data_IF_636668981087
#
_entry.id   IF_636668981087
#
_cell.length_a   1.000
_cell.length_b   1.000
_cell.length_c   1.000
_cell.angle_alpha   90.00
_cell.angle_beta   90.00
_cell.angle_gamma   90.00
#
_symmetry.space_group_name_H-M   'P 1'
#
loop_
_entity.id
_entity.type
_entity.pdbx_description
1 polymer ?
#
# COMPACT_ATOMS: atom_id res chain seq x y z
N UNK A 1 -33.06 -82.27 9.01
CA UNK A 1 -32.67 -81.80 10.26
C UNK A 1 -31.25 -81.70 10.26
N UNK A 2 -31.18 -80.47 10.30
CA UNK A 2 -31.03 -79.35 10.51
C UNK A 2 -30.92 -78.32 9.50
N UNK A 3 -31.46 -76.95 9.71
CA UNK A 3 -31.29 -75.76 10.38
C UNK A 3 -29.59 -75.38 9.96
N UNK A 4 -28.79 -73.95 9.44
CA UNK A 4 -28.62 -72.67 10.30
C UNK A 4 -27.91 -72.20 9.08
N UNK A 5 -28.67 -70.91 9.07
CA UNK A 5 -27.69 -69.24 8.95
C UNK A 5 -26.98 -69.21 7.40
N UNK A 6 -26.97 -68.10 7.04
CA UNK A 6 -27.10 -67.00 7.52
C UNK A 6 -26.92 -65.87 5.60
N UNK A 7 -27.68 -64.85 6.06
CA UNK A 7 -27.67 -63.87 5.38
C UNK A 7 -26.16 -62.93 5.13
N UNK A 8 -25.59 -62.72 3.74
CA UNK A 8 -25.99 -61.10 4.03
C UNK A 8 -25.68 -60.65 2.26
N UNK A 9 -26.49 -59.74 2.02
CA UNK A 9 -26.35 -59.25 0.95
C UNK A 9 -25.49 -57.20 0.82
N UNK A 10 -24.95 -56.93 -0.49
CA UNK A 10 -24.32 -55.88 -0.37
C UNK A 10 -23.00 -55.73 -0.33
N UNK A 11 -22.13 -54.96 -1.02
CA UNK A 11 -22.23 -53.46 -1.45
C UNK A 11 -21.68 -53.45 -3.04
N UNK A 12 -22.35 -52.69 -3.14
CA UNK A 12 -22.62 -51.59 -4.51
C UNK A 12 -20.87 -51.40 -4.70
N UNK A 13 -20.14 -51.36 -5.85
CA UNK A 13 -18.78 -50.58 -6.05
C UNK A 13 -19.59 -49.56 -6.57
N UNK A 14 -19.69 -48.61 -5.87
CA UNK A 14 -19.71 -46.92 -6.57
C UNK A 14 -18.75 -45.66 -5.90
N UNK A 15 -18.04 -45.36 -7.20
CA UNK A 15 -17.63 -44.02 -6.53
C UNK A 15 -15.76 -44.35 -6.77
N UNK A 16 -15.27 -44.85 -7.30
CA UNK A 16 -13.65 -44.23 -7.49
C UNK A 16 -13.50 -43.10 -8.58
N UNK A 17 -14.26 -42.03 -8.44
CA UNK A 17 -14.16 -40.66 -9.12
C UNK A 17 -14.62 -39.73 -8.01
N UNK A 18 -13.57 -39.64 -7.04
CA UNK A 18 -13.30 -38.64 -6.26
C UNK A 18 -12.08 -38.01 -7.06
N UNK A 19 -12.68 -36.83 -7.75
CA UNK A 19 -11.93 -35.73 -7.40
C UNK A 19 -10.70 -35.54 -7.38
N UNK A 20 -9.71 -36.16 -8.11
CA UNK A 20 -8.42 -34.92 -8.42
C UNK A 20 -8.85 -33.97 -8.49
N UNK A 21 -9.57 -33.09 -7.99
CA UNK A 21 -9.74 -31.84 -7.93
C UNK A 21 -8.19 -30.97 -8.57
N UNK A 22 -7.93 -31.27 -9.59
CA UNK A 22 -6.88 -30.50 -10.80
C UNK A 22 -6.36 -29.22 -9.26
N UNK A 23 -5.33 -29.46 -8.75
CA UNK A 23 -4.76 -28.68 -7.80
C UNK A 23 -4.41 -27.11 -8.12
N UNK A 24 -4.70 -26.26 -8.15
CA UNK A 24 -5.34 -24.92 -8.87
C UNK A 24 -4.39 -23.51 -7.78
N UNK A 25 -3.80 -22.64 -8.46
CA UNK A 25 -3.18 -21.90 -8.03
C UNK A 25 -4.43 -20.98 -7.37
N UNK A 26 -4.23 -20.71 -5.64
CA UNK A 26 -5.18 -19.05 -5.37
C UNK A 26 -4.04 -18.01 -5.58
N UNK A 27 -3.99 -16.99 -6.46
CA UNK A 27 -3.43 -16.31 -6.43
C UNK A 27 -4.14 -14.80 -6.84
N UNK A 28 -4.80 -13.84 -5.86
CA UNK A 28 -5.34 -12.67 -5.89
C UNK A 28 -5.43 -11.97 -7.57
N UNK A 29 -6.56 -12.23 -8.28
CA UNK A 29 -6.32 -11.62 -9.90
C UNK A 29 -6.30 -10.12 -9.16
N UNK A 30 -5.28 -9.87 -10.05
CA UNK A 30 -5.24 -8.06 -10.57
C UNK A 30 -6.26 -7.30 -10.86
N UNK A 31 -6.79 -6.40 -10.08
CA UNK A 31 -8.25 -5.42 -10.07
C UNK A 31 -9.21 -6.63 -9.65
N UNK A 32 -9.39 -7.89 -9.23
CA UNK A 32 -10.21 -8.06 -8.58
C UNK A 32 -10.76 -7.53 -7.31
N UNK A 33 -11.80 -7.76 -6.80
CA UNK A 33 -12.59 -7.57 -5.38
C UNK A 33 -11.73 -8.82 -4.74
N UNK A 34 -11.82 -8.63 -3.43
CA UNK A 34 -11.45 -9.96 -2.47
C UNK A 34 -11.68 -9.61 -1.18
N UNK A 35 -12.21 -10.90 -0.24
CA UNK A 35 -12.28 -10.53 1.00
C UNK A 35 -11.17 -11.07 1.59
N UNK A 36 -10.17 -10.37 2.31
CA UNK A 36 -9.35 -10.79 3.72
C UNK A 36 -9.80 -10.79 4.50
N UNK A 37 -9.22 -12.01 5.65
CA UNK A 37 -8.66 -12.14 6.79
C UNK A 37 -7.31 -11.99 6.86
N UNK A 38 -7.22 -12.05 8.61
CA UNK A 38 -5.67 -11.58 8.85
C UNK A 38 -5.91 -13.15 9.35
N UNK A 39 -4.24 -13.78 9.09
CA UNK A 39 -4.25 -14.86 9.96
C UNK A 39 -2.95 -14.67 10.97
N UNK A 40 -3.39 -14.45 12.49
CA UNK A 40 -2.71 -13.45 13.52
C UNK A 40 -1.35 -14.55 13.44
N UNK A 41 -1.69 -15.87 13.63
CA UNK A 41 -0.14 -16.52 13.59
C UNK A 41 0.49 -16.42 12.91
N UNK A 42 0.46 -16.57 11.29
CA UNK A 42 1.18 -16.80 10.30
C UNK A 42 1.26 -15.21 10.02
N UNK A 43 0.93 -14.03 10.97
CA UNK A 43 1.43 -12.63 11.12
C UNK A 43 2.38 -12.72 11.72
N UNK A 44 2.80 -13.71 13.20
CA UNK A 44 3.89 -13.89 13.89
C UNK A 44 4.86 -13.26 12.88
N UNK A 45 6.07 -12.43 13.79
CA UNK A 45 7.22 -12.34 13.45
C UNK A 45 8.25 -13.59 13.79
N UNK A 46 9.11 -13.85 13.15
CA UNK A 46 9.64 -15.57 13.31
C UNK A 46 10.59 -15.52 14.62
N UNK A 47 10.59 -14.52 15.65
CA UNK A 47 11.06 -14.77 16.90
C UNK A 47 9.88 -15.09 17.57
N UNK A 48 8.65 -14.38 17.62
CA UNK A 48 7.27 -14.61 18.54
C UNK A 48 6.97 -15.58 17.80
N UNK A 49 7.01 -16.69 16.88
CA UNK A 49 6.62 -17.88 16.77
C UNK A 49 7.21 -19.01 17.52
N UNK A 50 8.26 -18.68 17.99
CA UNK A 50 8.77 -19.55 18.44
C UNK A 50 8.09 -19.46 20.35
N UNK A 51 7.30 -18.47 20.33
CA UNK A 51 7.00 -18.25 22.02
C UNK A 51 5.51 -18.84 22.07
N UNK A 52 5.28 -19.83 22.59
CA UNK A 52 4.11 -20.53 23.13
C UNK A 52 2.97 -19.60 23.46
N UNK A 53 3.21 -18.72 23.87
CA UNK A 53 2.23 -18.04 24.84
C UNK A 53 1.66 -16.70 23.54
N UNK A 54 2.59 -16.07 22.85
CA UNK A 54 2.12 -15.55 21.92
C UNK A 54 1.34 -16.21 20.88
N UNK A 55 1.87 -17.29 19.98
CA UNK A 55 1.33 -18.53 19.41
C UNK A 55 -0.47 -18.38 19.54
N UNK A 56 -0.35 -18.62 20.99
CA UNK A 56 -1.56 -19.20 21.71
C UNK A 56 -2.65 -17.83 22.34
N UNK A 57 -2.21 -17.20 22.21
CA UNK A 57 -2.51 -15.75 22.21
C UNK A 57 -3.31 -15.58 20.84
N UNK A 58 -2.48 -15.11 20.10
CA UNK A 58 -2.94 -14.98 18.84
C UNK A 58 -3.86 -16.14 17.83
N UNK A 59 -3.71 -17.44 18.36
CA UNK A 59 -5.10 -18.37 18.20
C UNK A 59 -6.33 -17.83 18.66
N UNK A 60 -6.06 -17.03 19.74
CA UNK A 60 -8.01 -16.41 20.55
C UNK A 60 -8.11 -15.30 19.82
N UNK A 61 -6.94 -14.72 18.88
CA UNK A 61 -8.11 -13.33 18.33
C UNK A 61 -9.08 -13.86 17.10
N UNK A 62 -10.28 -13.17 17.24
CA UNK A 62 -11.15 -13.50 16.39
C UNK A 62 -10.60 -11.90 15.27
N UNK A 63 -10.57 -12.05 13.66
CA UNK A 63 -10.30 -11.10 13.30
C UNK A 63 -11.47 -11.15 12.00
N UNK A 64 -11.95 -10.00 11.80
CA UNK A 64 -13.28 -9.58 10.64
C UNK A 64 -12.52 -9.81 9.57
N UNK A 65 -13.20 -10.24 8.71
CA UNK A 65 -13.16 -9.93 7.36
C UNK A 65 -13.47 -8.57 6.54
N UNK A 66 -12.70 -8.19 6.01
CA UNK A 66 -12.43 -6.82 5.09
C UNK A 66 -12.24 -7.04 3.63
N UNK A 67 -13.10 -5.89 3.05
CA UNK A 67 -13.15 -6.07 1.98
C UNK A 67 -12.01 -5.30 1.07
N UNK A 68 -11.55 -5.75 -0.37
CA UNK A 68 -10.39 -4.80 -0.88
C UNK A 68 -10.08 -5.26 -2.27
N UNK A 69 -9.44 -4.20 -2.84
CA UNK A 69 -9.16 -4.13 -4.68
C UNK A 69 -8.00 -5.09 -4.17
N UNK A 70 -7.49 -5.57 -4.71
CA UNK A 70 -6.08 -6.26 -5.30
C UNK A 70 -5.17 -5.34 -6.08
N UNK A 71 -4.42 -4.58 -5.51
CA UNK A 71 -4.19 -3.04 -6.79
C UNK A 71 -2.98 -3.72 -7.33
N UNK A 72 -2.04 -4.52 -6.32
CA UNK A 72 -0.40 -5.13 -7.32
C UNK A 72 -0.13 -6.15 -6.73
N UNK A 73 0.57 -7.08 -7.44
CA UNK A 73 1.05 -8.06 -7.11
C UNK A 73 2.67 -7.62 -6.98
N UNK A 74 3.68 -7.86 -5.88
CA UNK A 74 4.88 -7.66 -5.72
C UNK A 74 5.99 -8.87 -5.87
N UNK A 75 5.13 -10.12 -5.96
CA UNK A 75 6.10 -11.64 -5.86
C UNK A 75 6.20 -12.01 -7.79
N UNK A 76 7.09 -11.83 -8.10
CA UNK A 76 7.63 -12.84 -9.04
C UNK A 76 6.68 -14.51 -8.80
N UNK A 77 5.86 -14.84 -9.88
CA UNK A 77 5.56 -16.34 -9.33
C UNK A 77 6.14 -17.30 -9.19
N UNK A 78 6.91 -17.43 -8.04
CA UNK A 78 8.11 -18.19 -7.72
C UNK A 78 7.51 -19.87 -7.32
N UNK A 79 7.40 -21.00 -8.00
CA UNK A 79 6.91 -22.01 -7.33
C UNK A 79 6.82 -22.86 -5.86
N UNK A 80 8.19 -22.10 -5.34
CA UNK A 80 8.75 -22.73 -4.17
C UNK A 80 8.46 -21.45 -3.06
N UNK A 81 8.09 -20.67 -3.69
CA UNK A 81 7.40 -19.24 -2.07
C UNK A 81 6.27 -19.89 -1.92
N UNK A 82 5.94 -19.84 -0.31
CA UNK A 82 4.74 -19.95 0.03
C UNK A 82 3.85 -19.31 0.09
N UNK A 83 4.59 -17.88 0.09
CA UNK A 83 3.75 -16.44 0.34
C UNK A 83 3.98 -15.63 -1.14
N UNK A 84 3.04 -14.46 -1.33
CA UNK A 84 3.25 -13.44 -2.39
C UNK A 84 2.73 -12.57 -1.64
N UNK A 85 3.11 -11.36 -2.19
CA UNK A 85 2.69 -9.83 -1.54
C UNK A 85 1.78 -9.51 -2.40
N UNK A 86 1.18 -8.79 -2.01
CA UNK A 86 0.23 -8.08 -2.45
C UNK A 86 -0.32 -6.61 -2.38
N UNK A 87 -0.54 -5.51 -2.63
CA UNK A 87 -1.11 -4.07 -2.73
C UNK A 87 -2.18 -3.84 -2.96
N UNK A 88 -2.98 -3.58 -1.70
CA UNK A 88 -4.33 -3.53 -1.72
C UNK A 88 -4.85 -2.30 -0.83
N UNK A 89 -5.81 -2.09 -1.22
CA UNK A 89 -7.02 -0.62 -0.89
C UNK A 89 -7.89 -1.23 -0.73
N UNK A 90 -8.45 -0.86 0.20
CA UNK A 90 -9.98 -1.08 1.02
C UNK A 90 -10.82 -0.65 0.41
N UNK A 91 -12.09 -1.01 0.35
CA UNK A 91 -13.27 -0.61 0.32
C UNK A 91 -14.11 -0.19 1.70
N UNK A 92 -14.19 0.94 1.28
CA UNK A 92 -15.21 1.50 2.38
C UNK A 92 -16.88 1.95 2.69
N UNK A 93 -17.41 2.01 3.20
CA UNK A 93 -18.35 2.77 3.05
C UNK A 93 -19.07 3.99 4.14
N UNK A 94 -19.97 4.47 3.28
CA UNK A 94 -20.21 5.56 4.04
C UNK A 94 -19.92 7.02 3.12
N UNK A 95 -19.57 7.99 4.31
CA UNK A 95 -18.49 9.12 3.88
C UNK A 95 -17.03 9.05 4.33
N UNK A 96 -16.62 9.20 2.35
CA UNK A 96 -15.09 9.35 2.93
C UNK A 96 -14.91 10.40 4.65
N UNK A 97 -13.52 10.30 5.07
CA UNK A 97 -13.16 11.33 6.43
C UNK A 97 -12.05 12.08 6.03
N UNK A 98 -11.89 13.20 6.82
CA UNK A 98 -10.80 13.62 6.57
C UNK A 98 -9.13 13.15 8.03
N UNK A 99 -8.12 13.14 7.11
CA UNK A 99 -7.41 12.53 8.38
C UNK A 99 -6.08 13.28 8.06
N UNK A 100 -6.44 14.65 9.04
CA UNK A 100 -5.77 15.97 9.28
C UNK A 100 -4.27 15.63 9.52
N UNK A 101 -3.38 14.48 9.97
CA UNK A 101 -2.07 14.37 10.11
C UNK A 101 -1.02 13.69 8.57
N UNK A 102 -2.39 13.42 7.59
CA UNK A 102 -1.56 12.59 6.42
C UNK A 102 -1.96 14.28 5.78
N UNK A 103 -2.60 14.90 5.74
CA UNK A 103 -3.50 15.71 4.85
C UNK A 103 -4.23 15.24 3.73
N UNK A 104 -5.11 14.41 4.29
CA UNK A 104 -5.92 13.46 3.23
C UNK A 104 -6.79 13.98 3.56
N UNK A 105 -7.96 14.69 2.47
CA UNK A 105 -9.05 14.96 2.40
C UNK A 105 -10.29 14.08 1.73
N UNK A 106 -11.33 14.40 2.14
CA UNK A 106 -12.29 13.57 1.57
C UNK A 106 -12.65 13.31 0.17
N UNK A 107 -12.51 14.42 -0.48
CA UNK A 107 -12.52 14.43 -2.21
C UNK A 107 -11.53 13.97 -3.19
N UNK A 108 -10.09 12.88 -2.20
CA UNK A 108 -9.14 12.46 -2.61
C UNK A 108 -9.28 10.96 -2.23
N UNK A 109 -10.99 10.52 -2.08
CA UNK A 109 -11.35 9.33 -2.40
C UNK A 109 -12.40 9.01 -3.80
N UNK A 110 -12.31 7.81 -4.30
CA UNK A 110 -12.63 7.46 -5.34
C UNK A 110 -13.57 6.77 -5.23
N UNK A 111 -15.27 7.34 -5.44
CA UNK A 111 -16.74 6.54 -5.24
C UNK A 111 -16.82 5.38 -6.29
N UNK A 112 -16.84 4.02 -5.37
CA UNK A 112 -17.29 3.41 -6.66
C UNK A 112 -18.82 2.83 -6.89
N UNK A 113 -19.13 2.25 -7.73
CA UNK A 113 -20.37 1.50 -7.73
C UNK A 113 -20.85 0.34 -7.43
N UNK A 114 -22.12 0.20 -6.70
CA UNK A 114 -23.31 1.23 -7.13
C UNK A 114 -23.58 2.65 -5.90
N UNK A 115 -23.51 3.87 -6.41
CA UNK A 115 -23.18 4.99 -5.48
C UNK A 115 -24.75 5.45 -5.70
N UNK A 116 -25.87 5.93 -4.06
CA UNK A 116 -26.81 6.18 -4.38
C UNK A 116 -27.07 7.50 -3.99
N UNK A 117 -26.01 8.14 -3.40
CA UNK A 117 -25.84 9.73 -3.04
C UNK A 117 -25.41 10.57 -4.51
N UNK A 118 -26.55 11.54 -5.04
CA UNK A 118 -26.52 12.33 -6.05
C UNK A 118 -24.99 12.98 -6.77
N UNK A 119 -24.22 13.19 -5.34
CA UNK A 119 -22.99 13.95 -5.74
C UNK A 119 -21.64 12.92 -5.04
N UNK A 120 -21.01 12.44 -5.02
CA UNK A 120 -19.62 12.02 -4.44
C UNK A 120 -18.66 13.51 -4.20
N UNK A 121 -18.27 13.44 -2.95
CA UNK A 121 -17.50 15.38 -2.68
C UNK A 121 -16.47 15.50 -3.84
N UNK A 122 -15.76 14.32 -3.91
CA UNK A 122 -14.56 14.15 -5.01
C UNK A 122 -14.78 14.64 -6.36
N UNK A 123 -15.94 14.66 -6.85
CA UNK A 123 -16.61 15.03 -8.56
C UNK A 123 -16.13 14.01 -8.88
N UNK A 124 -14.80 13.27 -8.66
CA UNK A 124 -14.36 11.88 -9.57
C UNK A 124 -15.45 10.64 -9.94
N UNK A 125 -15.12 10.45 -11.24
CA UNK A 125 -16.15 9.41 -12.30
C UNK A 125 -16.07 8.45 -10.72
N UNK A 126 -17.28 7.52 -10.91
CA UNK A 126 -17.07 6.34 -10.11
C UNK A 126 -16.39 4.91 -10.62
N UNK A 127 -15.82 4.17 -9.94
CA UNK A 127 -15.21 3.14 -10.52
C UNK A 127 -15.97 2.03 -10.61
N UNK A 128 -16.01 1.86 -11.57
CA UNK A 128 -16.93 0.82 -12.23
C UNK A 128 -16.39 -0.35 -12.61
N UNK A 129 -16.67 -1.82 -11.80
CA UNK A 129 -16.96 -2.82 -11.51
C UNK A 129 -17.44 -3.67 -12.52
N UNK A 130 -16.99 -4.90 -13.11
CA UNK A 130 -17.85 -5.87 -14.79
C UNK A 130 -18.82 -6.33 -13.39
N UNK A 131 -18.95 -6.54 -12.30
CA UNK A 131 -20.23 -6.48 -11.88
C UNK A 131 -20.71 -5.97 -10.77
N UNK A 132 -22.02 -4.91 -10.27
CA UNK A 132 -22.29 -4.32 -9.45
C UNK A 132 -21.67 -5.11 -7.65
N UNK A 133 -21.27 -4.27 -7.02
CA UNK A 133 -21.17 -4.94 -5.74
C UNK A 133 -22.25 -4.69 -4.94
N UNK A 134 -22.28 -5.68 -4.09
CA UNK A 134 -23.45 -5.80 -3.03
C UNK A 134 -24.16 -4.47 -1.80
N UNK A 135 -22.91 -3.32 -1.96
CA UNK A 135 -23.20 -2.66 -1.40
C UNK A 135 -23.25 -0.90 -1.65
N UNK A 136 -23.85 -0.20 -1.89
CA UNK A 136 -23.90 0.78 -1.70
C UNK A 136 -23.39 2.12 -1.15
N UNK A 137 -22.95 2.68 -1.92
CA UNK A 137 -22.13 4.32 -1.70
C UNK A 137 -20.83 3.61 -0.68
N UNK A 138 -19.86 3.29 -1.58
CA UNK A 138 -18.80 3.02 -1.45
C UNK A 138 -17.63 3.81 -2.10
N UNK A 139 -16.42 3.63 -1.23
CA UNK A 139 -15.32 4.68 -2.18
C UNK A 139 -13.84 3.71 -1.41
N UNK A 140 -13.17 4.06 -2.48
CA UNK A 140 -11.60 4.09 -2.32
C UNK A 140 -11.00 4.97 -1.43
N UNK A 141 -10.38 5.23 -0.38
CA UNK A 141 -9.62 5.92 0.60
C UNK A 141 -8.12 5.94 -0.50
N UNK A 142 -7.66 6.78 -0.50
CA UNK A 142 -5.97 7.05 -0.64
C UNK A 142 -5.48 6.33 0.80
N UNK A 143 -5.72 7.03 2.10
CA UNK A 143 -5.67 6.14 2.94
C UNK A 143 -5.44 4.99 3.41
N UNK A 144 -6.63 4.27 3.12
CA UNK A 144 -6.72 3.11 3.36
C UNK A 144 -5.93 1.76 2.70
N UNK A 145 -4.83 1.75 2.73
CA UNK A 145 -3.58 0.89 1.79
C UNK A 145 -2.99 0.29 2.94
N UNK A 146 -2.55 -1.18 2.23
CA UNK A 146 -1.57 -2.11 2.81
C UNK A 146 -1.19 -3.09 1.87
N UNK A 147 0.02 -3.59 2.40
CA UNK A 147 0.72 -4.64 2.03
C UNK A 147 0.92 -5.69 2.86
N UNK A 148 0.39 -7.14 2.15
CA UNK A 148 0.06 -8.02 2.90
C UNK A 148 0.62 -9.16 1.96
N UNK A 149 1.16 -10.04 2.80
CA UNK A 149 0.96 -11.28 2.19
C UNK A 149 0.44 -12.71 2.50
N UNK A 150 -0.02 -13.59 1.38
CA UNK A 150 -1.10 -14.45 1.35
C UNK A 150 -0.50 -15.81 0.64
N UNK A 151 -0.29 -16.99 2.01
CA UNK A 151 -0.24 -18.23 1.68
C UNK A 151 -0.26 -18.55 -0.23
N UNK A 152 0.45 -19.21 -1.06
CA UNK A 152 0.02 -19.90 -2.05
C UNK A 152 -0.66 -20.85 -1.95
N UNK A 153 -2.00 -20.89 -1.76
CA UNK A 153 -3.09 -21.65 -1.27
C UNK A 153 -3.48 -22.39 -2.65
N UNK A 154 -4.20 -23.73 -2.50
CA UNK A 154 -4.70 -24.01 -3.99
C UNK A 154 -6.43 -23.84 -3.97
N UNK A 155 -6.88 -23.53 -4.69
CA UNK A 155 -8.54 -23.73 -4.52
C UNK A 155 -9.68 -22.59 -4.63
N UNK A 156 -9.65 -21.87 -5.44
CA UNK A 156 -10.94 -20.79 -5.61
C UNK A 156 -11.33 -20.67 -6.98
N UNK A 157 -12.51 -20.45 -6.84
CA UNK A 157 -13.26 -20.21 -8.53
C UNK A 157 -12.93 -18.87 -8.81
N UNK A 158 -13.41 -18.17 -9.89
CA UNK A 158 -12.82 -16.77 -10.95
C UNK A 158 -13.27 -16.04 -10.14
N UNK A 159 -12.60 -14.95 -10.15
CA UNK A 159 -12.74 -13.59 -9.47
C UNK A 159 -14.02 -13.05 -10.23
N UNK A 160 -15.47 -12.80 -9.92
CA UNK A 160 -16.23 -12.88 -10.41
C UNK A 160 -16.70 -11.07 -11.23
N UNK A 161 -16.06 -10.10 -9.81
CA UNK A 161 -16.02 -8.89 -9.89
C UNK A 161 -15.03 -8.21 -10.24
N UNK A 162 -14.31 -7.71 -10.64
CA UNK A 162 -13.18 -7.35 -11.38
C UNK A 162 -13.68 -5.71 -11.83
N UNK A 163 -12.72 -4.97 -12.29
CA UNK A 163 -12.39 -3.86 -12.63
C UNK A 163 -10.61 -3.70 -13.88
N UNK A 164 -11.25 -3.74 -15.02
CA UNK A 164 -10.44 -3.48 -16.37
C UNK A 164 -9.29 -2.89 -15.73
N UNK A 165 -8.32 -3.33 -17.17
CA UNK A 165 -6.78 -2.68 -16.51
C UNK A 165 -6.93 -0.80 -16.92
N UNK A 166 -8.04 -0.37 -17.51
CA UNK A 166 -8.08 1.24 -18.10
C UNK A 166 -8.46 1.42 -16.80
N UNK A 167 -9.41 1.24 -15.84
CA UNK A 167 -10.12 1.73 -14.66
C UNK A 167 -8.99 1.50 -13.68
N UNK A 168 -8.21 0.34 -13.48
CA UNK A 168 -7.20 0.30 -12.41
C UNK A 168 -5.83 1.26 -12.85
N UNK A 169 -5.27 1.44 -13.85
CA UNK A 169 -4.81 2.45 -14.52
C UNK A 169 -5.26 4.07 -13.84
N UNK A 170 -6.46 4.64 -14.40
CA UNK A 170 -7.12 5.61 -13.61
C UNK A 170 -7.16 5.73 -12.60
N UNK A 171 -7.26 4.90 -11.71
CA UNK A 171 -7.72 5.41 -10.51
C UNK A 171 -5.81 5.27 -9.73
N UNK A 172 -5.10 4.40 -10.15
CA UNK A 172 -3.52 4.78 -9.75
C UNK A 172 -3.21 5.83 -10.08
N UNK A 173 -3.35 6.41 -11.08
CA UNK A 173 -3.01 7.99 -11.35
C UNK A 173 -3.59 8.94 -10.56
N UNK A 174 -4.33 8.68 -10.46
CA UNK A 174 -5.42 9.66 -9.64
C UNK A 174 -5.04 9.72 -8.18
N UNK A 175 -4.99 8.52 -7.91
CA UNK A 175 -4.31 8.73 -6.42
C UNK A 175 -2.68 8.93 -6.08
N UNK A 176 -2.16 8.68 -7.22
CA UNK A 176 -0.78 8.89 -7.24
C UNK A 176 -0.89 10.37 -7.05
N UNK A 177 -1.65 11.20 -7.82
CA UNK A 177 -1.48 12.65 -7.91
C UNK A 177 -2.04 13.04 -6.42
N UNK A 178 -3.07 12.58 -5.61
CA UNK A 178 -3.36 12.67 -4.66
C UNK A 178 -2.64 12.73 -3.25
N UNK A 179 -1.03 11.52 -3.77
CA UNK A 179 -0.36 11.75 -2.36
C UNK A 179 0.42 12.57 -3.14
N UNK A 180 0.92 12.73 -3.67
CA UNK A 180 1.41 13.60 -4.05
C UNK A 180 1.59 15.17 -3.22
N UNK A 181 0.08 15.32 -3.77
CA UNK A 181 -0.84 16.85 -3.18
C UNK A 181 -0.53 16.65 -1.75
N UNK A 182 -1.01 15.58 -1.14
CA UNK A 182 -0.99 15.56 0.48
C UNK A 182 0.26 15.50 1.25
N UNK A 183 1.83 14.89 0.02
CA UNK A 183 3.14 15.25 0.64
C UNK A 183 3.45 16.99 0.49
N UNK A 184 3.06 17.53 -0.40
CA UNK A 184 3.60 18.61 -0.31
C UNK A 184 2.58 19.40 0.66
N UNK A 185 1.95 19.74 0.79
CA UNK A 185 0.89 19.92 1.80
C UNK A 185 1.77 19.61 3.37
N UNK A 186 2.20 18.74 3.35
CA UNK A 186 3.16 18.31 4.80
C UNK A 186 4.05 18.68 4.93
N UNK A 187 4.69 19.02 3.83
CA UNK A 187 5.93 19.82 3.63
C UNK A 187 6.19 20.86 4.10
N UNK A 188 4.76 21.63 3.60
CA UNK A 188 4.66 22.67 3.26
C UNK A 188 4.12 23.40 5.09
N UNK A 189 3.59 22.32 5.19
CA UNK A 189 3.06 22.74 7.10
C UNK A 189 4.37 22.50 7.82
N UNK A 190 5.22 21.40 7.80
CA UNK A 190 6.21 21.62 8.46
C UNK A 190 7.24 22.25 8.42
N UNK A 191 7.36 23.33 7.47
CA UNK A 191 8.70 24.36 6.80
C UNK A 191 7.51 25.23 7.42
N UNK A 192 6.62 25.92 7.81
CA UNK A 192 5.72 27.01 8.20
C UNK A 192 5.78 26.94 10.06
N UNK A 193 5.53 25.60 10.47
CA UNK A 193 6.36 25.55 11.69
C UNK A 193 7.38 25.51 12.21
N UNK A 194 8.76 25.37 11.45
CA UNK A 194 9.94 25.57 11.96
C UNK A 194 10.16 27.42 11.44
N UNK A 195 9.60 28.29 10.75
CA UNK A 195 9.71 29.36 10.49
C UNK A 195 9.19 29.95 11.75
N UNK A 196 8.28 30.13 12.43
CA UNK A 196 7.12 30.20 13.66
C UNK A 196 8.62 29.94 14.71
N UNK A 197 9.17 28.42 14.98
CA UNK A 197 9.90 28.26 16.24
C UNK A 197 11.33 29.41 15.65
N UNK A 198 11.53 29.50 14.47
CA UNK A 198 12.67 30.70 14.71
C UNK A 198 12.91 31.88 14.54
N UNK A 199 11.58 32.34 14.71
CA UNK A 199 11.11 33.89 15.30
C UNK A 199 11.22 34.23 16.52
N UNK A 200 10.57 33.25 17.10
CA UNK A 200 10.84 33.53 18.89
C UNK A 200 11.66 33.31 19.62
N UNK A 201 13.43 33.49 19.23
CA UNK A 201 14.16 33.85 19.71
C UNK A 201 14.41 35.59 20.41
N UNK A 202 13.53 35.68 21.71
CA UNK A 202 13.81 37.49 22.09
C UNK A 202 14.92 37.85 22.10
N UNK A 203 15.35 38.89 21.72
CA UNK A 203 16.66 39.66 21.57
C UNK A 203 16.86 39.86 23.15
N UNK A 204 16.34 39.58 23.77
CA UNK A 204 16.56 40.40 25.12
C UNK A 204 17.49 39.51 25.92
N UNK A 205 17.42 38.02 25.35
CA UNK A 205 19.06 37.18 26.16
C UNK A 205 20.50 37.98 26.11
N UNK A 206 20.79 39.00 25.94
CA UNK A 206 22.28 39.50 25.65
C UNK A 206 22.71 38.71 26.94
N UNK A 207 23.72 37.68 26.77
CA UNK A 207 24.08 37.05 27.89
C UNK A 207 25.25 38.59 28.47
N UNK A 208 25.01 39.05 29.71
CA UNK A 208 25.55 40.43 30.65
C UNK A 208 27.00 39.57 30.66
N UNK A 209 27.96 39.82 30.39
CA UNK A 209 29.29 40.16 30.88
C UNK A 209 30.17 38.94 30.93
N UNK A 210 31.19 38.71 29.64
CA UNK A 210 32.68 37.71 29.87
C UNK A 210 32.89 37.86 31.72
N UNK A 211 33.59 36.71 32.77
CA UNK A 211 34.32 37.06 33.77
C UNK A 211 35.37 37.61 33.08
N UNK A 212 36.04 38.90 33.79
CA UNK A 212 36.95 39.24 33.93
C UNK A 212 38.40 37.79 34.15
N UNK A 213 39.41 37.49 33.16
CA UNK A 213 40.12 36.54 33.22
C UNK A 213 41.12 37.35 33.71
N UNK A 214 41.93 37.34 35.05
CA UNK A 214 43.11 37.81 35.41
C UNK A 214 44.38 37.34 34.70
N UNK A 215 45.07 38.17 34.81
CA UNK A 215 46.77 37.92 33.97
C UNK A 215 47.32 36.54 34.47
N UNK A 216 48.02 35.79 33.40
CA UNK A 216 48.46 34.96 33.87
C UNK A 216 49.31 34.34 32.57
N UNK A 217 50.46 34.95 32.46
CA UNK A 217 51.64 34.06 31.56
C UNK A 217 51.61 32.99 30.77
N UNK A 218 51.80 33.51 29.50
CA UNK A 218 52.69 32.32 28.63
C UNK A 218 52.53 30.81 28.58
N UNK A 219 52.01 30.47 27.25
CA UNK A 219 52.74 29.85 26.30
C UNK A 219 52.01 29.39 24.98
N UNK A 220 52.99 29.52 23.99
CA UNK A 220 53.04 29.33 22.62
C UNK A 220 52.76 28.12 22.07
N UNK A 221 51.69 27.66 21.13
CA UNK A 221 51.94 26.50 20.07
C UNK A 221 50.52 27.25 18.54
N UNK A 222 51.89 27.20 17.76
CA UNK A 222 51.30 27.51 16.12
C UNK A 222 50.59 26.08 15.95
N UNK A 223 49.65 26.45 15.33
CA UNK A 223 48.23 25.26 14.42
C UNK A 223 47.55 26.17 13.58
N UNK A 224 48.13 25.59 12.37
CA UNK A 224 47.85 26.63 11.03
C UNK A 224 45.82 26.61 10.47
N UNK A 225 45.92 27.89 9.71
CA UNK A 225 44.44 28.48 9.44
C UNK A 225 43.99 27.54 8.04
N UNK A 226 42.94 27.38 8.03
CA UNK A 226 42.56 26.44 6.44
C UNK A 226 40.72 27.78 6.39
N UNK A 227 41.45 28.52 5.02
CA UNK A 227 39.86 29.11 4.91
C UNK A 227 39.58 27.78 3.94
N UNK A 228 37.88 28.44 3.83
CA UNK A 228 37.14 28.50 3.24
C UNK A 228 35.85 29.74 3.03
N UNK A 229 35.91 29.81 1.34
CA UNK A 229 35.12 31.09 0.67
C UNK A 229 33.68 30.67 1.44
N UNK A 230 33.21 32.26 2.03
CA UNK A 230 31.93 32.12 1.81
C UNK A 230 30.96 32.74 0.75
N UNK A 231 30.30 32.07 0.28
CA UNK A 231 29.23 32.40 -0.89
C UNK A 231 28.17 33.07 -0.98
N UNK A 232 28.17 34.19 -1.87
CA UNK A 232 27.07 35.14 -1.18
C UNK A 232 25.72 34.72 -1.39
N UNK A 233 24.85 35.38 -1.00
CA UNK A 233 23.42 35.49 -1.09
C UNK A 233 22.82 36.45 -2.10
N UNK A 234 22.02 36.03 -2.79
CA UNK A 234 21.07 37.11 -3.92
C UNK A 234 19.58 36.24 -3.88
N UNK A 235 19.18 36.79 -3.53
CA UNK A 235 17.47 36.88 -3.85
C UNK A 235 16.88 36.99 -4.95
N UNK A 236 15.55 36.48 -5.20
CA UNK A 236 15.32 36.52 -6.46
C UNK A 236 13.38 35.74 -7.12
N UNK A 237 12.56 36.31 -6.23
CA UNK A 237 11.31 36.18 -6.82
C UNK A 237 10.58 34.74 -7.26
N UNK A 238 9.13 35.19 -6.78
CA UNK A 238 8.15 33.53 -7.29
C UNK A 238 7.78 33.48 -8.17
N UNK A 239 7.90 32.70 -9.42
CA UNK A 239 7.39 32.48 -10.78
C UNK A 239 6.34 31.93 -10.70
N UNK A 240 5.08 31.97 -10.89
CA UNK A 240 3.58 31.28 -11.16
C UNK A 240 4.32 31.03 -12.73
N UNK A 241 4.04 29.50 -13.18
CA UNK A 241 3.41 28.96 -14.26
C UNK A 241 3.45 27.47 -14.04
N UNK A 242 2.47 27.57 -14.83
CA UNK A 242 1.53 25.78 -14.79
C UNK A 242 2.42 25.28 -16.07
N UNK A 243 3.18 23.94 -16.06
CA UNK A 243 2.95 23.37 -17.16
C UNK A 243 2.56 22.26 -16.90
N UNK A 244 1.42 21.66 -17.23
CA UNK A 244 1.10 20.33 -17.83
C UNK A 244 2.04 19.59 -19.05
N UNK A 245 2.87 18.96 -18.55
CA UNK A 245 3.33 17.50 -19.78
C UNK A 245 3.74 16.27 -19.12
N UNK A 246 2.87 15.41 -19.97
CA UNK A 246 2.97 13.73 -19.76
C UNK A 246 4.28 13.84 -19.86
N UNK A 247 4.76 12.79 -19.32
CA UNK A 247 5.89 11.56 -19.62
C UNK A 247 5.77 10.56 -19.27
N UNK A 248 5.12 9.40 -19.98
CA UNK A 248 5.02 8.10 -19.79
C UNK A 248 5.65 7.58 -19.92
N UNK A 249 6.30 6.86 -18.73
CA UNK A 249 7.52 5.76 -19.12
C UNK A 249 6.62 4.53 -18.90
N UNK A 250 6.36 4.04 -19.75
CA UNK A 250 5.11 2.56 -20.17
C UNK A 250 6.30 1.46 -20.49
N UNK A 251 5.74 0.65 -19.47
CA UNK A 251 6.01 -0.73 -19.41
C UNK A 251 4.96 -1.28 -20.61
N UNK A 252 5.06 -1.65 -22.05
CA UNK A 252 4.20 -2.04 -23.13
C UNK A 252 4.34 -3.50 -22.61
N UNK A 253 3.78 -4.46 -22.37
CA UNK A 253 3.91 -5.95 -22.38
C UNK A 253 3.35 -5.99 -23.82
N UNK A 254 3.84 -5.53 -24.87
CA UNK A 254 3.01 -5.90 -26.39
C UNK A 254 3.70 -7.29 -26.60
N UNK A 255 2.36 -8.02 -26.95
CA UNK A 255 2.86 -9.06 -27.87
C UNK A 255 3.66 -9.07 -29.06
N UNK A 256 5.06 -9.34 -29.45
CA UNK A 256 5.51 -9.15 -30.04
C UNK A 256 5.46 -9.99 -31.10
N UNK A 257 4.78 -9.43 -32.08
CA UNK A 257 4.51 -9.99 -33.74
C UNK A 257 5.75 -8.65 -34.44
N UNK A 258 6.49 -9.38 -34.84
CA UNK A 258 7.55 -8.52 -35.52
C UNK A 258 7.16 -7.68 -36.76
N UNK A 259 8.18 -6.73 -36.70
CA UNK A 259 8.47 -6.12 -38.01
C UNK A 259 9.84 -5.13 -37.85
N UNK A 260 11.07 -5.26 -38.58
CA UNK A 260 11.97 -4.17 -38.26
C UNK A 260 11.87 -2.85 -38.68
N UNK A 261 12.04 -2.03 -38.15
CA UNK A 261 12.25 -0.90 -38.69
C UNK A 261 13.41 -0.34 -38.82
N UNK A 262 14.15 0.73 -40.52
CA UNK A 262 15.46 1.04 -40.26
C UNK A 262 15.74 2.18 -39.97
N UNK A 263 17.39 2.12 -39.48
CA UNK A 263 18.20 3.64 -39.17
C UNK A 263 17.99 4.42 -39.12
N UNK A 264 17.54 5.40 -38.98
CA UNK A 264 17.83 6.97 -39.06
C UNK A 264 17.87 8.04 -37.76
N UNK A 265 19.09 8.71 -37.65
CA UNK A 265 19.81 9.61 -36.60
C UNK A 265 19.47 10.75 -37.15
N UNK A 266 18.50 11.53 -35.53
CA UNK A 266 18.82 12.66 -35.02
C UNK A 266 18.62 13.52 -33.46
N UNK A 267 19.72 13.52 -33.48
CA UNK A 267 19.83 14.57 -31.76
C UNK A 267 18.95 15.19 -30.94
N UNK A 268 18.33 14.19 -29.87
CA UNK A 268 17.75 16.05 -28.62
C UNK A 268 18.51 15.54 -27.65
N UNK A 269 18.66 17.25 -27.21
CA UNK A 269 19.45 17.14 -25.82
C UNK A 269 18.35 16.17 -24.78
N UNK A 270 18.98 15.71 -24.24
CA UNK A 270 18.48 15.39 -23.26
C UNK A 270 18.77 15.56 -22.07
N UNK A 271 18.02 16.60 -21.69
CA UNK A 271 18.14 16.88 -19.86
C UNK A 271 17.59 15.99 -19.00
N UNK A 272 18.93 15.86 -17.90
CA UNK A 272 18.55 14.83 -16.91
C UNK A 272 17.72 14.92 -16.15
N UNK A 273 16.49 14.59 -16.42
CA UNK A 273 15.28 14.83 -15.39
C UNK A 273 15.39 13.10 -14.76
N UNK A 274 16.06 13.02 -13.83
CA UNK A 274 16.12 11.35 -13.52
C UNK A 274 15.00 11.30 -12.37
N UNK A 275 13.93 12.29 -12.09
CA UNK A 275 13.51 12.21 -10.80
C UNK A 275 12.35 11.07 -10.85
N UNK A 276 11.74 10.55 -12.05
CA UNK A 276 9.86 10.03 -11.58
C UNK A 276 10.86 8.67 -11.09
N UNK A 277 11.75 7.75 -11.26
CA UNK A 277 11.80 6.61 -11.11
C UNK A 277 12.42 6.52 -10.02
N UNK A 278 12.98 7.01 -9.19
CA UNK A 278 13.68 6.84 -7.82
C UNK A 278 11.95 7.20 -6.53
N UNK A 279 11.51 7.84 -7.10
CA UNK A 279 10.28 7.87 -6.12
C UNK A 279 9.56 6.55 -6.21
N UNK A 280 8.91 6.07 -7.41
CA UNK A 280 8.43 4.51 -7.74
C UNK A 280 9.24 3.28 -6.83
N UNK A 281 10.98 2.93 -7.23
CA UNK A 281 11.69 2.70 -6.84
C UNK A 281 11.38 2.20 -5.15
N UNK A 282 11.47 3.90 -4.49
CA UNK A 282 11.56 4.09 -3.18
C UNK A 282 9.93 3.46 -2.51
N UNK A 283 9.38 3.92 -2.94
CA UNK A 283 7.56 3.52 -2.69
C UNK A 283 8.06 1.92 -2.26
N UNK A 284 7.56 1.15 -3.89
CA UNK A 284 7.47 -0.24 -3.93
C UNK A 284 9.05 -1.33 -3.37
N UNK A 285 10.16 -1.34 -3.24
CA UNK A 285 11.05 -1.96 -2.83
C UNK A 285 11.60 -1.47 -1.82
N UNK A 286 11.63 -0.66 -0.93
CA UNK A 286 11.69 -0.51 0.26
C UNK A 286 10.61 -0.96 1.37
N UNK A 287 9.15 -1.10 1.30
CA UNK A 287 8.12 -1.15 2.37
C UNK A 287 8.21 -2.87 2.36
N UNK A 288 8.94 -3.57 1.26
CA UNK A 288 9.10 -4.91 1.08
C UNK A 288 10.01 -5.68 2.50
N UNK A 289 11.32 -4.85 2.62
CA UNK A 289 12.20 -5.83 3.02
C UNK A 289 12.78 -5.80 4.46
N UNK A 290 11.55 -5.32 5.28
CA UNK A 290 12.25 -5.16 6.71
C UNK A 290 11.45 -5.47 7.73
N UNK A 291 9.55 -5.12 7.60
CA UNK A 291 8.72 -5.19 8.29
C UNK A 291 7.89 -6.34 8.15
N UNK A 292 8.23 -7.42 9.12
CA UNK A 292 7.17 -8.46 9.38
C UNK A 292 5.51 -7.76 8.99
N UNK A 293 5.86 -8.67 7.27
CA UNK A 293 4.35 -8.49 6.49
C UNK A 293 2.86 -9.07 7.14
N UNK A 294 1.78 -8.53 7.18
CA UNK A 294 0.74 -9.34 8.02
C UNK A 294 0.19 -10.48 7.02
N UNK A 295 0.26 -11.77 7.14
CA UNK A 295 -0.17 -12.84 6.53
C UNK A 295 -1.62 -12.84 6.46
N UNK A 296 -2.79 -13.15 5.47
CA UNK A 296 -4.01 -13.00 5.33
C UNK A 296 -4.05 -14.05 4.52
N UNK A 297 -5.39 -14.17 4.43
CA UNK A 297 -6.37 -15.82 3.74
C UNK A 297 -7.30 -14.79 2.68
N UNK A 298 -7.70 -14.98 1.61
CA UNK A 298 -8.33 -14.62 0.57
C UNK A 298 -9.52 -15.28 0.05
N UNK A 299 -11.10 -14.69 0.26
CA UNK A 299 -11.64 -15.45 -0.98
C UNK A 299 -12.22 -14.38 -1.51
N UNK A 300 -12.57 -14.80 -3.14
CA UNK A 300 -13.44 -13.70 -4.26
C UNK A 300 -15.46 -14.07 -3.87
N UNK A 301 -15.78 -14.77 -2.62
CA UNK A 301 -16.75 -14.43 -2.50
C UNK A 301 -17.04 -14.11 -1.58
N UNK A 302 -17.67 -12.58 -2.63
CA UNK A 302 -17.74 -11.89 -1.50
C UNK A 302 -19.53 -11.59 -1.15
N UNK A 303 -20.33 -12.35 -0.81
CA UNK A 303 -21.60 -13.02 -0.07
C UNK A 303 -21.21 -13.74 1.38
N UNK A 304 -19.99 -13.65 1.67
CA UNK A 304 -19.31 -13.84 3.00
C UNK A 304 -19.84 -12.74 3.87
N UNK A 305 -19.67 -11.34 3.25
CA UNK A 305 -19.75 -10.60 3.85
C UNK A 305 -20.70 -9.56 3.88
N UNK A 306 -21.81 -9.72 4.85
CA UNK A 306 -22.89 -8.61 4.93
C UNK A 306 -23.09 -7.47 4.56
N UNK A 307 -21.60 -6.98 6.09
CA UNK A 307 -21.84 -5.53 6.39
C UNK A 307 -20.18 -5.35 6.24
N UNK A 308 -19.85 -4.08 5.20
CA UNK A 308 -18.53 -3.62 5.44
C UNK A 308 -17.69 -2.87 6.73
N UNK A 309 -17.06 -3.52 7.13
CA UNK A 309 -16.59 -3.42 8.10
C UNK A 309 -14.86 -2.14 7.41
N UNK A 310 -14.87 -1.69 9.08
CA UNK A 310 -13.78 -0.17 8.69
C UNK A 310 -12.88 -0.77 8.48
N UNK A 311 -11.84 -0.38 7.59
CA UNK A 311 -10.55 -0.10 7.15
C UNK A 311 -9.43 0.12 8.01
N UNK A 312 -9.83 1.09 8.92
CA UNK A 312 -9.45 1.51 10.82
C UNK A 312 -9.03 0.21 11.39
N UNK A 313 -10.21 -0.78 11.81
CA UNK A 313 -10.50 -1.81 12.63
C UNK A 313 -9.07 -2.76 11.72
N UNK A 314 -8.74 -2.72 10.44
CA UNK A 314 -7.48 -4.28 10.30
C UNK A 314 -6.42 -3.46 10.83
N UNK A 315 -6.37 -1.86 10.66
CA UNK A 315 -5.06 -1.74 11.46
C UNK A 315 -4.84 -1.88 12.78
N UNK A 316 -5.95 -1.88 13.87
CA UNK A 316 -5.85 -1.99 15.09
C UNK A 316 -5.74 -3.40 15.13
N UNK A 317 -6.07 -4.39 14.18
CA UNK A 317 -5.92 -6.46 14.77
C UNK A 317 -4.40 -6.62 14.22
N UNK A 318 -3.69 -5.83 13.55
CA UNK A 318 -2.50 -5.37 13.01
C UNK A 318 -1.31 -5.16 13.86
N UNK A 319 -1.78 -4.19 14.39
CA UNK A 319 -1.12 -3.68 15.82
C UNK A 319 -1.26 -4.43 16.88
N UNK A 320 -2.38 -5.04 17.35
CA UNK A 320 -2.43 -6.00 18.24
C UNK A 320 -1.57 -7.04 17.87
N UNK A 321 -1.66 -7.87 16.88
CA UNK A 321 -0.78 -8.93 16.88
C UNK A 321 0.75 -8.58 17.03
N UNK A 322 1.37 -7.24 16.52
CA UNK A 322 2.37 -6.88 17.02
C UNK A 322 2.77 -6.58 18.18
N UNK A 323 2.13 -6.68 19.27
CA UNK A 323 2.37 -6.59 20.68
C UNK A 323 3.03 -8.35 21.16
N UNK A 324 3.08 -9.23 20.49
CA UNK A 324 3.02 -10.03 20.65
C UNK A 324 4.32 -10.71 20.11
#
# INVERSE_FOLDING_TARGET
MPDLLSSDPSTSSTALDSEEAETRYFLPELGAWAVLTIDPVASLSVGAREVPEAVEACKRMVNKPYVALVDHNHALYLPWEPYNSYSLRFLQQGDPYSVREEFIEPYMSVPVLPVTKETHISGRPPLQSSKALPWSDCFLSISADSVVRSPSVWGSGPALWKIDRAERRRIRESMRDDIVDARNKRNAAMAAEEELEVGAVDPSTVPLTPPAIADGTATEAEVPSLHYPTRSDTGGQPSVYASSRDSESYYDESDSDGEAPSEDERGGAHSEDKEPLDLVEHFFFNRLHEKAMTTVRFTHDLSTVTELNDARDYYKEVEAIKRY
#
